data_IF_402237131652
#
_entry.id   IF_402237131652
#
_cell.length_a   1.000
_cell.length_b   1.000
_cell.length_c   1.000
_cell.angle_alpha   90.00
_cell.angle_beta   90.00
_cell.angle_gamma   90.00
#
_symmetry.space_group_name_H-M   'P 1'
#
loop_
_entity.id
_entity.type
_entity.pdbx_description
1 polymer ?
#
# COMPACT_ATOMS: atom_id res chain seq x y z
N UNK A 1 -11.98 -74.17 9.85
CA UNK A 1 -11.34 -73.02 9.17
C UNK A 1 -11.89 -71.80 9.78
N UNK A 2 -11.78 -70.73 10.24
CA UNK A 2 -12.22 -69.62 10.92
C UNK A 2 -12.17 -68.29 10.27
N UNK A 3 -12.86 -67.35 10.04
CA UNK A 3 -13.05 -66.37 8.89
C UNK A 3 -12.69 -65.25 9.65
N UNK A 4 -11.40 -64.66 9.09
CA UNK A 4 -10.51 -63.74 9.80
C UNK A 4 -11.23 -62.13 9.17
N UNK A 5 -11.84 -61.09 10.14
CA UNK A 5 -12.71 -60.08 10.02
C UNK A 5 -11.65 -59.14 10.41
N UNK A 6 -11.61 -58.27 9.42
CA UNK A 6 -10.52 -56.91 9.34
C UNK A 6 -10.79 -55.81 10.10
N UNK A 7 -10.03 -55.24 10.77
CA UNK A 7 -10.17 -53.75 11.90
C UNK A 7 -10.73 -52.97 11.05
N UNK A 8 -11.62 -52.36 10.97
CA UNK A 8 -11.99 -50.95 10.45
C UNK A 8 -11.53 -49.65 11.07
N UNK A 9 -10.48 -49.12 10.47
CA UNK A 9 -9.13 -47.99 11.03
C UNK A 9 -10.53 -46.89 10.70
N UNK A 10 -10.44 -46.44 11.83
CA UNK A 10 -11.51 -44.88 12.23
C UNK A 10 -10.48 -43.62 12.01
N UNK A 11 -10.35 -43.02 10.93
CA UNK A 11 -9.80 -41.74 10.65
C UNK A 11 -10.00 -40.56 10.96
N UNK A 12 -9.58 -40.24 12.11
CA UNK A 12 -10.16 -38.77 13.15
C UNK A 12 -9.42 -37.92 11.73
N UNK A 13 -10.36 -36.89 11.40
CA UNK A 13 -9.70 -35.60 10.58
C UNK A 13 -9.71 -34.73 11.52
N UNK A 14 -8.18 -34.27 11.84
CA UNK A 14 -8.16 -33.33 12.32
C UNK A 14 -8.11 -31.97 11.33
N UNK A 15 -9.09 -31.34 11.64
CA UNK A 15 -8.89 -29.65 10.27
C UNK A 15 -8.06 -28.66 11.31
N UNK A 16 -6.89 -28.69 11.10
CA UNK A 16 -5.89 -27.22 11.59
C UNK A 16 -6.05 -26.31 11.03
N UNK A 17 -7.33 -25.76 11.83
CA UNK A 17 -7.61 -24.27 11.66
C UNK A 17 -6.44 -23.70 11.48
N UNK A 18 -6.08 -23.20 9.72
CA UNK A 18 -4.71 -22.66 9.52
C UNK A 18 -5.18 -21.13 10.33
N UNK A 19 -4.46 -20.08 11.07
CA UNK A 19 -4.82 -19.20 11.38
C UNK A 19 -4.66 -18.38 10.07
N UNK A 20 -5.36 -17.34 9.61
CA UNK A 20 -5.79 -16.30 8.60
C UNK A 20 -4.29 -15.37 9.00
N UNK A 21 -3.76 -15.21 8.12
CA UNK A 21 -2.37 -14.55 7.80
C UNK A 21 -2.68 -13.14 7.65
N UNK A 22 -3.52 -11.88 8.59
CA UNK A 22 -3.96 -10.74 8.52
C UNK A 22 -2.94 -9.90 7.43
N UNK A 23 -2.61 -9.50 6.44
CA UNK A 23 -1.54 -8.56 6.12
C UNK A 23 -1.72 -7.41 6.79
N UNK A 24 -0.40 -7.06 8.04
CA UNK A 24 -0.19 -5.60 8.62
C UNK A 24 -0.40 -4.88 7.18
N UNK A 25 -0.43 -4.89 6.50
CA UNK A 25 -0.14 -4.08 5.37
C UNK A 25 -0.72 -3.84 4.05
N UNK A 26 -1.29 -2.60 3.76
CA UNK A 26 -2.27 -2.44 2.31
C UNK A 26 -1.00 -1.92 1.35
N UNK A 27 -0.84 -2.63 0.40
CA UNK A 27 0.00 -2.53 -0.59
C UNK A 27 -0.53 -1.79 -1.72
N UNK A 28 -0.73 -0.79 -2.48
CA UNK A 28 -1.57 -0.26 -3.94
C UNK A 28 -0.56 -0.30 -5.20
N UNK A 29 -1.17 -1.08 -5.94
CA UNK A 29 0.45 -1.05 -7.15
C UNK A 29 -0.30 -0.37 -8.12
N UNK A 30 0.05 0.24 -8.85
CA UNK A 30 0.39 1.17 -10.08
C UNK A 30 0.50 0.63 -11.28
N UNK A 31 -0.18 0.31 -12.05
CA UNK A 31 -0.12 -0.54 -13.34
C UNK A 31 0.33 0.24 -14.90
N UNK A 32 1.03 -0.30 -15.61
CA UNK A 32 1.25 0.64 -16.75
C UNK A 32 0.07 1.07 -17.69
N UNK A 33 -1.01 0.32 -17.00
CA UNK A 33 -2.62 1.26 -17.90
C UNK A 33 -3.24 2.11 -17.37
N UNK A 34 -3.03 2.34 -15.82
CA UNK A 34 -3.66 3.22 -15.67
C UNK A 34 -3.36 4.80 -15.93
N UNK A 35 -3.72 4.75 -17.10
CA UNK A 35 -4.30 6.49 -17.37
C UNK A 35 -5.56 7.00 -16.95
N UNK A 36 -5.84 6.49 -16.01
CA UNK A 36 -7.56 6.93 -15.65
C UNK A 36 -6.67 8.34 -14.69
N UNK A 37 -7.65 9.60 -14.97
CA UNK A 37 -7.78 10.84 -14.92
C UNK A 37 -8.95 11.12 -13.41
N UNK A 38 -8.66 9.78 -12.65
CA UNK A 38 -9.43 9.37 -11.32
C UNK A 38 -8.80 9.55 -10.25
N UNK A 39 -8.89 10.13 -9.33
CA UNK A 39 -8.69 9.94 -8.08
C UNK A 39 -8.62 9.07 -7.32
N UNK A 40 -7.33 8.12 -6.88
CA UNK A 40 -7.41 6.75 -6.67
C UNK A 40 -7.48 6.55 -4.98
N UNK A 41 -8.83 6.79 -4.15
CA UNK A 41 -8.85 6.23 -3.07
C UNK A 41 -7.98 5.74 -2.09
N UNK A 42 -7.26 6.20 -1.28
CA UNK A 42 -6.41 4.97 -0.32
C UNK A 42 -6.98 5.76 1.25
N UNK A 43 -6.84 4.41 1.56
CA UNK A 43 -7.42 4.45 3.01
C UNK A 43 -6.05 3.86 4.00
N UNK A 44 -5.45 4.82 4.94
CA UNK A 44 -4.75 4.94 6.10
C UNK A 44 -5.08 4.82 7.11
N UNK A 45 -4.63 3.11 7.68
CA UNK A 45 -5.00 3.00 9.15
C UNK A 45 -4.19 3.52 10.05
N UNK A 46 -4.88 3.78 11.09
CA UNK A 46 -4.10 3.98 12.14
C UNK A 46 -3.31 2.70 12.57
N UNK A 47 -2.10 2.86 13.20
CA UNK A 47 -1.20 2.05 13.72
C UNK A 47 -0.67 0.90 12.20
N UNK A 48 -1.15 1.54 11.04
CA UNK A 48 -0.39 1.04 9.97
C UNK A 48 0.48 1.55 9.00
N UNK A 49 1.10 1.08 8.42
CA UNK A 49 1.67 1.79 7.35
C UNK A 49 0.73 1.41 5.83
N UNK A 50 0.53 2.07 4.63
CA UNK A 50 -0.17 1.97 3.36
C UNK A 50 0.90 2.17 2.32
N UNK A 51 1.55 1.30 1.38
CA UNK A 51 2.37 1.42 0.20
C UNK A 51 2.09 1.69 -1.00
N UNK A 52 2.46 2.93 -1.60
CA UNK A 52 1.93 3.05 -3.07
C UNK A 52 3.15 2.68 -3.38
N UNK A 53 3.32 1.57 -4.67
CA UNK A 53 4.53 0.67 -5.52
C UNK A 53 3.87 0.88 -6.88
N UNK A 54 5.00 1.71 -7.13
CA UNK A 54 5.39 2.39 -8.57
C UNK A 54 6.23 1.31 -9.24
N UNK A 55 7.29 0.06 -8.58
CA UNK A 55 8.05 -0.75 -9.33
C UNK A 55 7.51 -1.32 -10.11
N UNK A 56 6.08 -2.10 -10.37
CA UNK A 56 5.73 -2.83 -11.56
C UNK A 56 5.40 -2.11 -12.55
N UNK A 57 5.13 -0.59 -12.55
CA UNK A 57 5.09 0.50 -13.82
C UNK A 57 5.97 0.80 -14.31
N UNK A 58 7.37 0.46 -13.65
CA UNK A 58 8.75 1.18 -13.89
C UNK A 58 9.04 2.29 -14.00
N UNK A 59 8.30 2.94 -13.07
CA UNK A 59 8.32 4.18 -12.32
C UNK A 59 9.28 4.67 -11.83
N UNK A 60 9.80 5.68 -10.91
CA UNK A 60 10.40 6.29 -10.25
C UNK A 60 9.83 7.58 -9.74
N UNK A 61 9.47 7.63 -8.38
CA UNK A 61 9.18 9.07 -7.64
C UNK A 61 9.65 10.15 -7.97
N UNK A 62 9.28 11.05 -8.32
CA UNK A 62 10.29 12.41 -8.75
C UNK A 62 9.66 13.50 -7.11
N UNK A 63 8.74 13.66 -7.50
CA UNK A 63 8.14 14.92 -6.34
C UNK A 63 6.27 13.94 -5.57
N UNK A 64 6.43 14.23 -4.55
CA UNK A 64 5.16 13.88 -3.65
C UNK A 64 4.86 15.42 -3.26
N UNK A 65 3.58 15.72 -3.11
CA UNK A 65 3.00 16.49 -2.48
C UNK A 65 1.99 16.26 -1.64
N UNK A 66 1.84 16.30 -0.31
CA UNK A 66 0.43 16.00 0.39
C UNK A 66 -0.03 17.51 1.01
N UNK A 67 -1.21 17.52 0.45
CA UNK A 67 -2.12 18.98 0.66
C UNK A 67 -1.90 19.15 2.16
N UNK A 68 -2.33 18.17 2.78
CA UNK A 68 -2.87 18.79 4.56
C UNK A 68 -1.91 17.80 5.01
N UNK A 69 -1.24 17.75 5.27
CA UNK A 69 0.13 16.77 6.39
C UNK A 69 -0.35 16.83 8.18
N UNK A 70 -1.72 17.54 8.35
CA UNK A 70 -1.70 17.89 9.49
C UNK A 70 -2.11 16.11 10.28
N UNK A 71 -2.35 15.24 9.66
CA UNK A 71 -2.91 14.23 9.91
C UNK A 71 -2.22 12.61 9.55
N UNK A 72 -1.63 13.03 8.19
CA UNK A 72 -0.41 11.94 7.60
C UNK A 72 0.68 12.11 7.03
N UNK A 73 1.62 10.93 7.45
CA UNK A 73 2.92 11.83 6.62
C UNK A 73 3.73 10.41 5.78
N UNK A 74 4.79 11.08 5.14
CA UNK A 74 5.06 9.97 3.92
C UNK A 74 6.02 9.87 4.09
N UNK A 75 7.08 8.37 4.00
CA UNK A 75 8.42 8.48 3.49
C UNK A 75 8.70 7.50 2.57
N UNK A 76 9.58 7.61 1.66
CA UNK A 76 9.98 6.73 0.23
C UNK A 76 11.15 5.30 1.01
N UNK A 77 10.88 4.74 -0.26
CA UNK A 77 12.49 3.15 0.06
C UNK A 77 13.31 3.47 -0.19
N UNK A 78 13.49 5.07 -0.61
CA UNK A 78 15.05 5.31 -1.21
C UNK A 78 14.70 7.26 -1.26
N UNK A 79 16.13 7.97 -0.61
CA UNK A 79 15.67 9.11 -1.12
C UNK A 79 15.28 9.78 -2.39
N UNK A 80 14.31 10.63 -2.47
CA UNK A 80 13.16 10.87 -4.03
C UNK A 80 14.59 11.45 -4.77
N UNK A 81 15.52 12.38 -4.22
CA UNK A 81 16.67 13.34 -4.76
C UNK A 81 17.24 12.28 -5.16
N UNK A 82 18.05 10.68 -4.89
CA UNK A 82 18.67 9.77 -5.87
C UNK A 82 18.20 9.59 -6.78
N UNK A 83 16.78 9.53 -7.35
CA UNK A 83 15.99 9.40 -8.36
C UNK A 83 15.49 7.50 -8.42
N UNK A 84 15.98 6.96 -7.80
CA UNK A 84 15.47 5.74 -7.75
C UNK A 84 14.39 5.26 -6.74
N UNK A 85 13.91 6.10 -5.79
CA UNK A 85 12.64 6.04 -5.39
C UNK A 85 11.46 5.73 -5.80
N UNK A 86 10.85 4.49 -5.63
CA UNK A 86 9.71 3.39 -6.21
C UNK A 86 7.99 3.23 -5.29
N UNK A 87 8.33 3.54 -4.04
CA UNK A 87 7.47 3.26 -3.24
C UNK A 87 7.43 4.35 -2.33
N UNK A 88 6.22 4.74 -2.03
CA UNK A 88 5.82 5.46 -0.55
C UNK A 88 5.16 4.90 0.36
N UNK A 89 5.82 5.30 1.32
CA UNK A 89 4.62 4.89 2.56
C UNK A 89 4.10 5.65 3.30
N UNK A 90 2.28 5.33 3.59
CA UNK A 90 1.68 6.68 4.40
C UNK A 90 1.48 6.35 5.82
N UNK A 91 1.55 7.07 6.31
CA UNK A 91 1.49 6.77 8.14
C UNK A 91 0.46 7.59 8.30
N UNK A 92 -0.36 7.18 9.15
CA UNK A 92 -1.20 8.17 10.51
C UNK A 92 -0.69 8.61 11.28
N UNK A 93 -0.55 9.99 11.70
CA UNK A 93 0.22 10.83 13.12
C UNK A 93 -1.09 11.06 13.22
N UNK A 94 -0.60 11.40 15.18
CA UNK A 94 -1.43 12.23 15.62
C UNK A 94 -1.48 13.74 15.29
N UNK A 95 -3.19 14.38 15.06
CA UNK A 95 -3.35 15.48 14.86
C UNK A 95 -2.33 16.01 15.24
N UNK A 96 -1.76 17.10 14.32
CA UNK A 96 -0.64 18.42 14.32
C UNK A 96 -1.87 19.52 13.97
N UNK A 97 -1.36 20.78 14.84
CA UNK A 97 -1.84 21.92 13.97
C UNK A 97 -0.36 23.15 13.32
N UNK A 98 -0.71 22.94 12.86
CA UNK A 98 0.30 24.61 11.93
C UNK A 98 -0.32 25.71 11.95
N UNK A 99 0.14 26.71 12.36
CA UNK A 99 -0.49 28.51 12.77
C UNK A 99 -0.84 28.32 11.14
N UNK A 100 -1.86 29.03 10.43
CA UNK A 100 -2.36 29.70 9.40
C UNK A 100 -2.35 28.49 8.34
N UNK A 101 -2.34 27.44 8.73
CA UNK A 101 -2.55 26.35 7.09
C UNK A 101 -4.19 25.59 7.92
N UNK A 102 -4.87 25.67 6.37
CA UNK A 102 -6.35 25.01 6.65
C UNK A 102 -6.02 23.47 6.55
N UNK A 103 -7.24 23.27 6.85
CA UNK A 103 -7.44 21.48 7.34
C UNK A 103 -8.09 21.27 6.67
N UNK A 104 -8.05 19.70 6.13
CA UNK A 104 -9.51 18.52 5.43
C UNK A 104 -10.07 17.95 6.33
N UNK A 105 -11.10 17.28 6.54
CA UNK A 105 -11.23 15.81 6.16
C UNK A 105 -11.03 14.69 5.43
N UNK A 106 -10.73 14.83 4.39
CA UNK A 106 -10.09 14.60 2.66
C UNK A 106 -9.51 15.09 2.40
N UNK A 107 -7.53 14.61 2.30
CA UNK A 107 -6.68 15.11 1.79
C UNK A 107 -6.18 14.41 0.61
N UNK A 108 -6.02 15.21 -0.61
CA UNK A 108 -4.83 15.03 -1.65
C UNK A 108 -3.72 14.47 -1.71
N UNK A 109 -3.11 13.94 -2.18
CA UNK A 109 -1.37 13.16 -2.44
C UNK A 109 -1.61 13.37 -3.78
N UNK A 110 0.06 14.03 -4.25
CA UNK A 110 -0.32 14.10 -5.62
C UNK A 110 1.47 13.60 -5.92
N UNK A 111 1.40 12.54 -6.72
CA UNK A 111 2.96 11.87 -7.00
C UNK A 111 3.13 12.25 -8.08
N UNK A 112 4.24 13.01 -8.27
CA UNK A 112 5.04 12.70 -10.00
C UNK A 112 6.01 11.81 -9.86
N UNK A 113 5.44 10.75 -10.86
CA UNK A 113 6.54 10.28 -11.64
C UNK A 113 7.51 10.44 -12.62
N UNK A 114 8.77 9.30 -12.97
CA UNK A 114 8.95 8.88 -15.02
C UNK A 114 9.50 7.78 -15.04
N UNK A 115 9.68 7.62 -16.04
CA UNK A 115 10.17 6.40 -16.69
C UNK A 115 11.68 6.44 -16.99
N UNK A 116 11.87 5.06 -17.55
CA UNK A 116 13.42 5.43 -18.13
C UNK A 116 13.79 6.24 -19.42
N UNK A 117 12.25 6.25 -20.39
CA UNK A 117 12.02 6.90 -21.82
C UNK A 117 11.91 8.75 -20.96
N UNK A 118 12.19 9.23 -20.00
CA UNK A 118 11.94 10.67 -19.14
C UNK A 118 10.22 10.46 -19.41
N UNK A 119 9.23 9.41 -19.38
CA UNK A 119 8.11 10.28 -19.36
C UNK A 119 7.56 10.36 -17.73
N UNK A 120 6.89 11.59 -17.83
CA UNK A 120 6.05 11.61 -16.73
C UNK A 120 5.05 11.58 -16.86
N UNK A 121 4.66 11.24 -15.49
CA UNK A 121 3.22 11.08 -15.09
C UNK A 121 2.72 11.68 -13.73
N UNK A 122 1.33 12.18 -13.16
CA UNK A 122 1.04 12.62 -12.18
C UNK A 122 -0.22 11.56 -11.68
N UNK A 123 -0.20 11.19 -10.43
CA UNK A 123 -1.30 10.10 -9.86
C UNK A 123 -1.25 11.31 -8.66
N UNK A 124 -3.20 10.96 -8.55
CA UNK A 124 -3.71 11.29 -7.79
C UNK A 124 -4.33 10.69 -6.72
N UNK A 125 -4.19 10.82 -5.56
CA UNK A 125 -4.90 9.93 -4.48
C UNK A 125 -5.52 11.06 -3.73
#
# INVERSE_FOLDING_TARGET
MIRQISPLVLALSFTLFQPSVIGAQEIIRVSPTTTNQQPITVKVWSGRATAIDFSSAKQRIISVVLADPSKLVYNADLPIESGQASTLFLKQIQPLKFPGATRANLTNLFIKTVDAQGRQQLHVF
#
